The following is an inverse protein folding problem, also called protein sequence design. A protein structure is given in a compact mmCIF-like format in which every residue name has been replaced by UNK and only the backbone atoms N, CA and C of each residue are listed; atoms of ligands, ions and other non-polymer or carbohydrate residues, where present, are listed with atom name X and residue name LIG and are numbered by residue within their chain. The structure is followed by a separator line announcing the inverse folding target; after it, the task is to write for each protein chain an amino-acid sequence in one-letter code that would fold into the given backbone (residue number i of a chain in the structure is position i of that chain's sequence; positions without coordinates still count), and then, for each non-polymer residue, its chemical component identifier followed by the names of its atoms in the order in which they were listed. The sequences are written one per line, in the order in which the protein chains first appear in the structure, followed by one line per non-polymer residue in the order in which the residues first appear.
data_IF_376739473367
#
_entry.id   IF_376739473367
#
_cell.length_a   1.000
_cell.length_b   1.000
_cell.length_c   1.000
_cell.angle_alpha   90.00
_cell.angle_beta   90.00
_cell.angle_gamma   90.00
#
_symmetry.space_group_name_H-M   'P 1'
#
loop_
_entity.id
_entity.type
_entity.pdbx_description
1 polymer ?
#
# COMPACT_ATOMS: atom_id res chain seq x y z
N UNK A 1 29.97 -60.10 21.06
CA UNK A 1 29.21 -61.44 21.04
C UNK A 1 28.38 -61.09 22.33
N UNK A 2 27.12 -61.20 22.14
CA UNK A 2 25.96 -61.57 23.05
C UNK A 2 25.77 -60.62 24.11
N UNK A 3 24.25 -60.74 24.23
CA UNK A 3 23.39 -59.23 25.06
C UNK A 3 22.87 -60.44 26.41
N UNK A 4 22.21 -59.28 27.07
CA UNK A 4 21.95 -59.35 28.67
C UNK A 4 21.57 -60.09 29.79
N UNK A 5 21.11 -59.55 30.71
CA UNK A 5 20.09 -59.36 31.07
C UNK A 5 18.65 -58.27 31.83
N UNK A 6 17.77 -57.90 31.28
CA UNK A 6 17.02 -56.64 32.15
C UNK A 6 15.91 -57.84 33.20
N UNK A 7 16.01 -57.28 34.83
CA UNK A 7 15.21 -57.19 35.11
C UNK A 7 14.44 -55.25 35.96
N UNK A 8 13.35 -55.09 35.55
CA UNK A 8 12.14 -54.75 36.42
C UNK A 8 12.14 -54.10 37.49
N UNK A 9 10.82 -53.85 37.87
CA UNK A 9 10.25 -52.84 38.50
C UNK A 9 10.08 -53.26 39.84
N UNK A 10 10.09 -51.66 41.07
CA UNK A 10 8.99 -51.40 42.37
C UNK A 10 9.87 -52.27 43.46
N UNK A 11 10.44 -51.11 44.47
CA UNK A 11 9.71 -51.11 45.69
C UNK A 11 10.33 -50.47 45.83
N UNK A 12 9.90 -48.87 46.19
CA UNK A 12 8.93 -48.54 47.95
C UNK A 12 10.37 -48.56 48.95
N UNK A 13 11.07 -47.38 49.34
CA UNK A 13 10.79 -47.05 50.67
C UNK A 13 10.76 -45.90 51.24
N UNK A 14 9.50 -45.75 51.92
CA UNK A 14 9.52 -44.59 52.97
C UNK A 14 10.26 -44.02 53.93
N UNK A 15 10.63 -42.54 53.99
CA UNK A 15 11.07 -42.68 55.26
C UNK A 15 11.62 -41.23 55.07
N UNK A 16 11.94 -40.50 56.24
CA UNK A 16 12.54 -39.49 56.57
C UNK A 16 12.62 -37.78 56.22
N UNK A 17 11.67 -36.88 56.73
CA UNK A 17 11.87 -35.67 56.73
C UNK A 17 12.90 -34.37 56.71
N UNK A 18 12.99 -33.46 55.91
CA UNK A 18 13.71 -32.05 56.85
C UNK A 18 13.57 -31.46 55.66
N UNK A 19 12.18 -30.28 55.71
CA UNK A 19 11.65 -29.20 55.24
C UNK A 19 12.57 -28.29 55.34
N UNK A 20 13.28 -27.86 53.97
CA UNK A 20 14.24 -27.27 53.83
C UNK A 20 13.60 -25.75 53.17
N UNK A 21 12.70 -25.20 53.65
CA UNK A 21 12.38 -23.62 52.94
C UNK A 21 13.39 -22.84 52.19
N UNK A 22 13.70 -23.43 50.68
CA UNK A 22 14.32 -22.41 50.20
C UNK A 22 13.39 -21.44 49.37
N UNK A 23 13.18 -20.32 50.36
CA UNK A 23 12.90 -19.08 49.74
C UNK A 23 13.35 -18.83 47.96
N UNK A 24 13.49 -19.43 46.90
CA UNK A 24 14.32 -19.50 45.72
C UNK A 24 13.23 -18.43 44.91
N UNK A 25 13.93 -16.80 44.95
CA UNK A 25 13.56 -15.67 44.14
C UNK A 25 13.61 -16.80 42.49
N UNK A 26 12.33 -17.43 42.81
CA UNK A 26 11.87 -17.09 40.84
C UNK A 26 12.27 -15.93 40.26
N UNK A 27 13.42 -15.54 39.40
CA UNK A 27 13.51 -14.88 38.69
C UNK A 27 12.65 -15.14 37.00
N UNK A 28 11.48 -14.67 37.04
CA UNK A 28 10.61 -15.19 36.20
C UNK A 28 11.30 -14.19 34.71
N UNK A 29 11.80 -14.55 33.97
CA UNK A 29 12.74 -14.07 32.66
C UNK A 29 11.28 -13.86 32.27
N UNK A 30 11.18 -12.91 31.91
CA UNK A 30 9.50 -12.29 30.80
C UNK A 30 9.57 -13.48 29.00
N UNK A 31 9.11 -14.30 29.30
CA UNK A 31 8.98 -15.22 27.80
C UNK A 31 8.71 -13.94 27.17
N UNK A 32 9.68 -13.90 26.03
CA UNK A 32 9.86 -12.80 24.73
C UNK A 32 8.53 -13.31 23.97
N UNK A 33 7.59 -12.36 23.83
CA UNK A 33 6.32 -12.27 23.21
C UNK A 33 7.23 -12.86 21.72
N UNK A 34 7.25 -14.19 21.63
CA UNK A 34 7.20 -14.54 20.05
C UNK A 34 6.21 -13.20 19.24
N UNK A 35 6.72 -12.31 18.19
CA UNK A 35 6.45 -11.83 17.20
C UNK A 35 5.25 -12.71 16.50
N UNK A 36 3.69 -12.21 16.74
CA UNK A 36 2.67 -12.58 16.03
C UNK A 36 2.47 -12.77 14.98
N UNK A 37 2.54 -13.95 14.18
CA UNK A 37 2.59 -14.05 13.04
C UNK A 37 1.11 -13.80 12.35
N UNK A 38 0.91 -13.02 11.41
CA UNK A 38 0.01 -12.41 10.84
C UNK A 38 -0.99 -13.48 10.40
N UNK A 39 -2.34 -13.41 11.14
CA UNK A 39 -3.75 -14.03 11.04
C UNK A 39 -3.71 -14.25 9.20
N UNK A 40 -4.47 -15.45 9.03
CA UNK A 40 -5.14 -15.04 7.43
C UNK A 40 -6.19 -14.42 7.80
N UNK A 41 -6.45 -13.88 6.57
CA UNK A 41 -7.47 -13.08 6.21
C UNK A 41 -8.36 -13.60 5.19
N UNK A 42 -9.80 -13.49 5.33
CA UNK A 42 -10.54 -14.33 4.80
C UNK A 42 -10.88 -13.40 3.49
N UNK A 43 -10.93 -13.89 2.17
CA UNK A 43 -11.09 -13.75 1.50
C UNK A 43 -12.58 -12.45 0.91
N UNK A 44 -12.10 -11.36 0.33
CA UNK A 44 -13.93 -10.75 0.18
C UNK A 44 -14.06 -10.77 -1.20
N UNK A 45 -15.91 -10.66 -1.34
CA UNK A 45 -16.21 -11.32 -2.76
C UNK A 45 -15.66 -10.40 -3.49
N UNK A 46 -15.00 -10.76 -4.82
CA UNK A 46 -14.22 -9.77 -5.59
C UNK A 46 -15.19 -10.59 -7.14
N UNK A 47 -15.52 -9.81 -7.94
CA UNK A 47 -16.04 -9.79 -9.41
C UNK A 47 -14.68 -9.79 -10.41
N UNK A 48 -14.87 -11.33 -10.75
CA UNK A 48 -13.57 -11.27 -11.93
C UNK A 48 -13.99 -10.60 -13.01
N UNK A 49 -12.83 -10.54 -14.35
CA UNK A 49 -12.72 -9.64 -15.53
C UNK A 49 -14.28 -10.51 -16.73
N UNK A 50 -14.41 -11.62 -16.38
CA UNK A 50 -15.74 -12.12 -16.65
C UNK A 50 -16.91 -12.29 -16.21
N UNK A 51 -16.60 -11.75 -14.85
CA UNK A 51 -17.97 -11.36 -14.24
C UNK A 51 -18.67 -9.90 -14.59
N UNK A 52 -17.81 -9.28 -14.72
CA UNK A 52 -18.00 -7.22 -15.20
C UNK A 52 -18.32 -7.58 -16.66
N UNK A 53 -17.87 -8.48 -17.01
CA UNK A 53 -17.81 -8.59 -18.58
C UNK A 53 -16.98 -7.73 -19.32
N UNK A 54 -15.43 -7.85 -18.78
CA UNK A 54 -14.38 -7.50 -19.62
C UNK A 54 -14.32 -7.89 -20.89
N UNK A 55 -13.43 -6.55 -21.86
CA UNK A 55 -13.16 -7.03 -23.24
C UNK A 55 -12.22 -7.72 -22.88
N UNK A 56 -11.44 -8.53 -24.11
CA UNK A 56 -10.22 -8.80 -23.50
C UNK A 56 -8.38 -8.03 -24.00
N UNK A 57 -7.80 -8.29 -23.13
CA UNK A 57 -6.51 -7.67 -23.53
C UNK A 57 -5.96 -7.63 -24.74
N UNK A 58 -5.29 -6.86 -24.98
CA UNK A 58 -4.67 -6.88 -26.16
C UNK A 58 -3.14 -7.58 -26.45
N UNK A 59 -2.62 -7.84 -25.67
CA UNK A 59 -1.69 -8.38 -25.55
C UNK A 59 -1.90 -9.44 -24.27
N UNK A 60 -0.57 -10.47 -24.14
CA UNK A 60 -0.74 -11.51 -22.91
C UNK A 60 -0.44 -10.62 -22.00
N UNK A 61 -1.26 -10.86 -20.73
CA UNK A 61 -0.62 -10.73 -19.45
C UNK A 61 0.40 -11.42 -19.00
N UNK A 62 1.16 -10.19 -18.34
CA UNK A 62 2.71 -10.33 -17.85
C UNK A 62 2.73 -10.64 -16.04
N UNK A 63 2.48 -12.10 -15.95
CA UNK A 63 2.68 -12.13 -14.04
C UNK A 63 4.41 -12.51 -14.14
N UNK A 64 4.83 -11.75 -12.95
CA UNK A 64 5.84 -11.76 -12.51
C UNK A 64 6.08 -12.49 -10.92
N UNK A 65 7.42 -13.77 -11.12
CA UNK A 65 7.22 -14.79 -10.18
C UNK A 65 7.91 -13.96 -9.57
N UNK A 66 7.56 -12.84 -8.48
CA UNK A 66 6.98 -12.72 -6.94
C UNK A 66 6.39 -12.06 -6.53
N UNK A 67 6.73 -11.67 -5.37
CA UNK A 67 5.10 -10.48 -4.42
C UNK A 67 5.24 -9.50 -4.96
N UNK A 68 4.29 -8.55 -4.99
CA UNK A 68 4.34 -7.10 -4.81
C UNK A 68 4.80 -6.66 -3.70
N UNK A 69 5.61 -5.36 -3.74
CA UNK A 69 6.17 -5.20 -2.49
C UNK A 69 5.04 -3.75 -1.64
N UNK A 70 4.22 -3.45 -2.34
CA UNK A 70 3.45 -2.33 -1.89
C UNK A 70 2.29 -2.57 -2.39
N UNK A 71 1.02 -2.02 -1.73
CA UNK A 71 -0.19 -1.78 -1.85
C UNK A 71 -0.25 -0.52 -2.32
N UNK A 72 -0.89 -0.43 -3.54
CA UNK A 72 -1.36 1.24 -3.61
C UNK A 72 -2.71 1.83 -4.07
N UNK A 73 -2.97 3.15 -3.12
CA UNK A 73 -4.80 3.49 -2.87
C UNK A 73 -4.40 4.54 -4.22
N UNK A 74 -5.51 4.52 -5.24
CA UNK A 74 -5.66 5.27 -5.95
C UNK A 74 -7.14 5.92 -5.75
N UNK A 75 -7.21 6.88 -6.73
CA UNK A 75 -8.30 7.16 -7.13
C UNK A 75 -9.07 7.35 -8.60
N UNK A 76 -10.30 7.39 -9.36
CA UNK A 76 -10.21 7.21 -10.28
C UNK A 76 -10.93 8.08 -11.08
N UNK A 77 -10.82 10.13 -9.65
CA UNK A 77 -11.50 10.76 -10.82
C UNK A 77 -12.07 11.06 -11.60
N UNK A 78 -12.47 10.50 -12.57
CA UNK A 78 -13.82 10.62 -13.44
C UNK A 78 -14.16 9.29 -13.57
N UNK A 79 -15.60 9.21 -13.83
CA UNK A 79 -16.61 10.38 -13.83
C UNK A 79 -16.60 11.18 -12.84
N UNK A 80 -16.23 11.44 -11.72
CA UNK A 80 -16.74 12.04 -10.11
C UNK A 80 -16.82 11.14 -8.89
N UNK A 81 -18.05 11.80 -8.37
CA UNK A 81 -18.55 11.18 -7.02
C UNK A 81 -19.82 10.60 -7.69
N UNK A 82 -20.15 9.43 -7.98
CA UNK A 82 -21.39 8.64 -8.64
C UNK A 82 -22.07 8.37 -7.37
N UNK A 83 -23.48 8.90 -7.51
CA UNK A 83 -24.67 8.53 -6.10
C UNK A 83 -25.23 7.33 -6.67
N UNK A 84 -24.95 6.38 -7.87
CA UNK A 84 -25.44 5.09 -7.48
C UNK A 84 -24.53 4.53 -7.32
N UNK A 85 -24.78 3.46 -6.53
CA UNK A 85 -24.18 2.76 -5.63
C UNK A 85 -24.74 1.14 -6.11
N UNK A 86 -25.21 0.86 -6.97
CA UNK A 86 -25.35 -0.36 -7.66
C UNK A 86 -24.23 -1.55 -7.97
N UNK A 87 -24.63 -2.57 -7.98
CA UNK A 87 -23.81 -3.68 -8.49
C UNK A 87 -23.53 -3.04 -10.48
N UNK A 88 -24.75 -2.77 -11.21
CA UNK A 88 -24.57 -2.64 -12.29
C UNK A 88 -23.90 -1.28 -12.78
N UNK A 89 -23.60 -0.45 -12.19
CA UNK A 89 -23.09 0.70 -11.67
C UNK A 89 -21.46 0.47 -11.69
N UNK A 90 -20.94 -0.71 -10.66
CA UNK A 90 -19.75 -1.31 -10.47
C UNK A 90 -19.30 -1.49 -11.68
N UNK A 91 -19.80 -2.43 -12.23
CA UNK A 91 -19.74 -2.90 -13.85
C UNK A 91 -19.38 -1.91 -14.68
N UNK A 92 -20.51 -0.75 -14.56
CA UNK A 92 -20.20 0.39 -15.66
C UNK A 92 -19.08 1.18 -15.82
N UNK A 93 -18.24 1.38 -14.20
CA UNK A 93 -17.20 1.97 -14.26
C UNK A 93 -16.08 1.18 -14.69
N UNK A 94 -16.09 0.27 -14.48
CA UNK A 94 -14.90 -0.76 -14.94
C UNK A 94 -14.68 -1.01 -16.04
N UNK A 95 -15.93 -1.30 -16.87
CA UNK A 95 -16.07 -0.90 -18.72
C UNK A 95 -15.60 -0.19 -18.75
N UNK A 96 -15.64 1.60 -18.35
CA UNK A 96 -15.36 2.67 -18.60
C UNK A 96 -13.76 3.18 -18.56
N UNK A 97 -13.47 2.38 -17.12
CA UNK A 97 -12.25 2.60 -16.60
C UNK A 97 -10.94 1.55 -17.84
N UNK A 98 -11.85 0.53 -18.28
CA UNK A 98 -10.71 -0.55 -19.28
C UNK A 98 -10.61 0.06 -20.83
N UNK A 99 -11.75 0.82 -21.35
CA UNK A 99 -12.38 1.42 -22.44
C UNK A 99 -11.19 2.51 -22.34
N UNK A 100 -11.32 3.56 -21.38
CA UNK A 100 -9.99 5.14 -21.52
C UNK A 100 -8.92 4.44 -21.53
N UNK A 101 -8.55 3.02 -20.71
CA UNK A 101 -7.04 3.02 -20.68
C UNK A 101 -6.80 2.53 -21.86
N UNK A 102 -7.68 1.34 -22.57
CA UNK A 102 -6.83 0.68 -23.61
C UNK A 102 -7.11 1.84 -24.61
N UNK A 103 -7.92 2.30 -24.69
CA UNK A 103 -8.08 3.00 -26.13
C UNK A 103 -7.90 4.71 -26.32
N UNK A 104 -7.46 5.54 -24.99
CA UNK A 104 -7.11 6.66 -24.57
C UNK A 104 -5.50 6.23 -24.81
N UNK A 105 -5.41 5.41 -23.51
CA UNK A 105 -3.85 5.42 -23.48
C UNK A 105 -2.74 4.75 -23.89
N UNK A 106 -3.59 3.68 -24.52
CA UNK A 106 -3.39 2.66 -25.69
C UNK A 106 -2.60 1.34 -24.93
N UNK A 107 -2.84 1.28 -23.92
CA UNK A 107 -2.55 0.15 -22.31
C UNK A 107 -2.83 -1.32 -23.14
N UNK A 108 -2.58 -2.13 -22.30
CA UNK A 108 -2.90 -3.56 -23.49
C UNK A 108 -3.80 -3.70 -22.65
N UNK A 109 -4.54 -4.18 -21.58
CA UNK A 109 -5.38 -4.03 -20.65
C UNK A 109 -5.78 -2.74 -19.18
N UNK A 110 -6.70 -2.36 -18.19
CA UNK A 110 -6.57 -1.41 -17.11
C UNK A 110 -5.05 -1.07 -16.59
N UNK A 111 -4.87 -0.49 -16.22
CA UNK A 111 -3.85 -0.17 -15.24
C UNK A 111 -3.18 -0.86 -14.04
N UNK A 112 -4.92 -0.32 -13.30
CA UNK A 112 -4.60 -1.29 -11.82
C UNK A 112 -5.27 -2.65 -12.15
N UNK A 113 -4.78 -3.25 -11.07
CA UNK A 113 -5.27 -4.62 -10.74
C UNK A 113 -6.59 -4.66 -10.15
N UNK A 114 -6.92 -4.11 -9.35
CA UNK A 114 -8.43 -3.97 -8.71
C UNK A 114 -9.32 -2.81 -8.95
N UNK A 115 -10.39 -3.15 -8.96
CA UNK A 115 -10.89 -0.95 -8.82
C UNK A 115 -12.55 -1.28 -7.77
N UNK A 116 -12.42 -0.66 -6.79
CA UNK A 116 -13.71 -0.66 -5.84
C UNK A 116 -14.78 0.40 -6.22
N UNK A 117 -15.43 0.03 -6.59
CA UNK A 117 -16.90 1.43 -6.80
C UNK A 117 -17.51 1.90 -5.35
N UNK A 118 -17.92 3.06 -5.36
CA UNK A 118 -18.70 3.66 -4.59
C UNK A 118 -19.89 2.74 -3.58
N UNK A 119 -20.17 2.10 -4.04
CA UNK A 119 -20.71 0.96 -3.36
C UNK A 119 -20.25 -0.10 -2.59
N UNK A 120 -19.52 -0.11 -2.59
CA UNK A 120 -18.31 -0.81 -1.77
C UNK A 120 -18.06 -2.60 -2.95
N UNK A 121 -18.67 -2.42 -4.12
CA UNK A 121 -18.33 -3.86 -5.00
C UNK A 121 -16.83 -3.56 -5.41
N UNK A 122 -15.75 -4.55 -5.41
CA UNK A 122 -14.64 -5.14 -5.50
C UNK A 122 -15.14 -5.66 -6.72
N UNK A 123 -14.16 -5.22 -8.07
CA UNK A 123 -14.26 -6.02 -8.94
C UNK A 123 -12.56 -6.25 -9.65
N UNK A 124 -12.22 -7.06 -10.23
CA UNK A 124 -10.42 -7.58 -10.72
C UNK A 124 -10.34 -6.41 -11.72
N UNK A 125 -9.23 -5.66 -11.79
CA UNK A 125 -9.06 -4.83 -13.48
C UNK A 125 -8.33 -6.29 -14.17
N UNK A 126 -6.85 -5.27 -14.31
CA UNK A 126 -6.09 -6.27 -14.91
C UNK A 126 -6.49 -7.60 -14.90
N UNK A 127 -6.63 -8.04 -16.43
CA UNK A 127 -6.39 -9.68 -16.19
C UNK A 127 -5.83 -11.09 -14.97
N UNK A 128 -6.11 -11.62 -14.99
CA UNK A 128 -5.06 -12.31 -14.20
C UNK A 128 -5.00 -11.84 -12.56
N UNK A 129 -5.41 -10.66 -12.13
CA UNK A 129 -5.02 -10.48 -11.17
C UNK A 129 -5.76 -10.86 -9.93
N UNK A 130 -6.47 -11.74 -9.79
CA UNK A 130 -7.69 -12.05 -8.86
C UNK A 130 -7.12 -13.70 -9.03
N UNK A 131 -6.50 -14.18 -10.18
CA UNK A 131 -5.81 -15.21 -10.03
C UNK A 131 -4.40 -15.29 -9.46
N UNK A 132 -3.58 -14.27 -9.87
CA UNK A 132 -2.66 -14.32 -8.76
C UNK A 132 -2.21 -13.84 -7.30
N UNK A 133 -3.45 -13.03 -6.79
CA UNK A 133 -3.75 -12.86 -5.55
C UNK A 133 -4.32 -14.14 -4.32
N UNK A 134 -5.39 -14.74 -5.52
CA UNK A 134 -5.13 -15.96 -4.46
C UNK A 134 -4.35 -17.05 -4.62
N UNK A 135 -3.10 -16.96 -5.75
CA UNK A 135 -2.25 -18.20 -5.64
C UNK A 135 -1.26 -17.33 -4.62
N UNK A 136 -0.89 -15.97 -4.17
CA UNK A 136 -0.33 -15.29 -3.30
C UNK A 136 1.63 -15.63 -3.32
N UNK A 137 1.99 -15.91 -4.30
CA UNK A 137 3.00 -15.94 -4.59
C UNK A 137 3.33 -15.15 -6.42
N UNK A 138 2.78 -14.58 -6.89
CA UNK A 138 2.92 -13.82 -7.73
C UNK A 138 2.36 -12.63 -7.85
N UNK A 139 2.46 -11.84 -9.28
CA UNK A 139 1.42 -10.48 -8.93
C UNK A 139 1.45 -9.99 -10.94
N UNK A 140 0.54 -9.42 -11.08
CA UNK A 140 0.37 -8.89 -12.56
C UNK A 140 1.18 -7.77 -12.58
N UNK A 141 2.27 -7.34 -13.45
CA UNK A 141 2.54 -5.98 -14.16
C UNK A 141 1.58 -4.95 -14.31
N UNK A 142 1.26 -4.53 -13.80
CA UNK A 142 0.05 -2.91 -13.84
C UNK A 142 0.79 -2.27 -14.95
N UNK A 143 0.10 -0.91 -14.71
CA UNK A 143 0.76 0.46 -15.74
C UNK A 143 0.03 1.38 -14.78
N UNK A 144 -0.15 1.53 -13.53
CA UNK A 144 -0.79 2.74 -12.67
C UNK A 144 0.37 3.44 -11.78
N UNK A 145 1.25 2.99 -11.66
CA UNK A 145 2.41 4.01 -10.78
C UNK A 145 3.74 3.79 -11.84
N UNK A 146 4.02 4.93 -12.45
CA UNK A 146 5.36 4.78 -12.88
C UNK A 146 6.49 4.59 -12.41
N UNK A 147 7.31 3.75 -13.17
CA UNK A 147 8.52 2.84 -12.79
C UNK A 147 8.66 2.51 -11.51
N UNK A 148 7.60 2.07 -11.10
CA UNK A 148 7.26 1.62 -9.83
C UNK A 148 6.30 -0.06 -10.19
N UNK A 149 5.74 -0.41 -11.13
CA UNK A 149 4.59 -1.00 -11.81
C UNK A 149 5.42 -2.14 -11.46
N UNK A 150 6.48 -2.98 -11.49
CA UNK A 150 6.54 -3.95 -11.29
C UNK A 150 6.67 -4.41 -9.75
N UNK A 151 6.21 -4.20 -8.72
CA UNK A 151 6.32 -4.04 -6.95
C UNK A 151 5.30 -3.62 -6.75
N UNK A 152 4.46 -3.08 -7.00
CA UNK A 152 3.07 -2.67 -6.58
C UNK A 152 1.89 -3.68 -6.59
N UNK A 153 0.70 -3.62 -6.25
CA UNK A 153 -0.33 -3.86 -6.54
C UNK A 153 -1.62 -2.68 -6.72
N UNK A 154 -2.35 -1.95 -7.63
CA UNK A 154 -2.79 -0.80 -7.35
C UNK A 154 -4.54 -1.14 -7.53
N UNK A 155 -5.07 -0.30 -6.45
CA UNK A 155 -6.45 -0.21 -6.24
C UNK A 155 -7.08 1.21 -6.60
N UNK A 156 -8.07 1.15 -7.57
CA UNK A 156 -8.42 2.30 -8.31
C UNK A 156 -10.01 2.37 -7.56
N UNK A 157 -10.25 3.41 -6.28
CA UNK A 157 -11.63 3.56 -5.42
C UNK A 157 -12.42 4.32 -6.35
N UNK A 158 -13.32 4.43 -6.87
CA UNK A 158 -14.10 5.17 -7.69
C UNK A 158 -14.41 6.61 -7.02
N UNK A 159 -14.32 7.52 -7.40
CA UNK A 159 -14.40 8.47 -6.81
C UNK A 159 -13.07 9.85 -7.59
N UNK A 160 -13.42 11.17 -6.73
CA UNK A 160 -12.95 12.01 -6.48
C UNK A 160 -12.72 12.76 -5.34
N UNK A 161 -11.78 12.41 -4.61
CA UNK A 161 -11.53 12.30 -3.15
C UNK A 161 -10.42 13.69 -2.61
N UNK A 162 -10.61 15.04 -3.42
CA UNK A 162 -9.72 15.93 -2.73
C UNK A 162 -10.88 17.03 -1.96
N UNK A 163 -12.20 16.68 -1.89
CA UNK A 163 -13.27 17.63 -0.33
C UNK A 163 -14.07 16.53 -0.06
N UNK A 164 -14.53 15.68 -0.94
CA UNK A 164 -15.50 14.83 -0.47
C UNK A 164 -15.03 13.43 -0.05
N UNK A 165 -15.84 12.76 0.91
CA UNK A 165 -15.91 12.12 1.80
C UNK A 165 -16.15 10.80 0.88
N UNK A 166 -14.93 9.51 1.46
CA UNK A 166 -15.11 8.36 1.27
C UNK A 166 -16.47 7.51 1.80
N UNK A 167 -17.13 6.83 1.12
CA UNK A 167 -18.53 6.17 1.29
C UNK A 167 -17.91 5.22 2.06
N UNK A 168 -18.84 5.09 3.53
CA UNK A 168 -18.74 3.83 4.54
C UNK A 168 -18.55 2.40 3.58
N UNK A 169 -19.61 2.07 2.52
CA UNK A 169 -19.20 0.83 1.53
C UNK A 169 -18.15 0.75 1.12
N UNK A 170 -17.64 1.93 0.46
CA UNK A 170 -16.07 1.63 0.00
C UNK A 170 -14.77 1.16 0.86
N UNK A 171 -15.40 2.32 1.66
CA UNK A 171 -13.97 2.23 2.42
C UNK A 171 -14.34 0.34 3.32
N UNK A 172 -14.94 0.26 3.97
CA UNK A 172 -15.15 -1.01 4.70
C UNK A 172 -14.55 -2.41 3.10
N UNK A 173 -14.87 -2.09 2.23
CA UNK A 173 -14.40 -2.93 1.39
C UNK A 173 -12.61 -2.63 0.41
N UNK A 174 -12.37 -1.53 1.09
CA UNK A 174 -10.75 -1.48 0.27
C UNK A 174 -10.22 -1.99 2.36
N UNK A 175 -10.79 -1.24 3.38
CA UNK A 175 -10.02 -2.23 3.89
C UNK A 175 -10.28 -3.79 4.21
N UNK A 176 -11.46 -4.55 3.78
CA UNK A 176 -11.34 -5.75 3.40
C UNK A 176 -10.19 -6.18 2.36
N UNK A 177 -10.29 -5.83 1.07
CA UNK A 177 -9.53 -6.30 0.26
C UNK A 177 -7.84 -5.83 0.67
N UNK A 178 -7.59 -4.89 0.70
CA UNK A 178 -6.21 -4.54 1.88
C UNK A 178 -5.91 -5.57 2.85
N UNK A 179 -6.55 -5.53 3.87
CA UNK A 179 -6.19 -7.22 4.69
C UNK A 179 -5.92 -8.28 4.09
N UNK A 180 -6.81 -8.67 3.09
CA UNK A 180 -6.28 -9.95 2.22
C UNK A 180 -5.45 -10.24 1.22
N UNK A 181 -4.86 -8.78 1.03
CA UNK A 181 -4.00 -8.87 0.48
C UNK A 181 -2.34 -8.53 1.10
N UNK A 182 -2.21 -8.28 1.78
CA UNK A 182 -1.86 -7.97 3.03
C UNK A 182 -1.20 -9.50 3.56
N UNK A 183 -2.06 -10.06 4.24
CA UNK A 183 -2.08 -11.55 4.78
C UNK A 183 -2.09 -12.22 3.48
N UNK A 184 -2.03 -12.34 1.79
CA UNK A 184 -1.77 -13.08 1.02
C UNK A 184 -0.56 -12.74 0.32
N UNK A 185 0.30 -11.82 0.23
CA UNK A 185 1.73 -11.08 0.10
C UNK A 185 2.64 -11.14 0.93
N UNK A 186 1.96 -10.72 2.37
CA UNK A 186 2.74 -11.10 3.40
C UNK A 186 3.99 -9.52 3.80
N UNK A 187 2.56 -8.45 3.37
CA UNK A 187 2.89 -7.00 3.23
C UNK A 187 2.27 -6.50 4.78
N UNK A 188 3.78 -5.83 5.25
CA UNK A 188 3.51 -5.28 6.14
C UNK A 188 2.82 -3.81 5.97
N UNK A 189 1.83 -3.21 7.16
CA UNK A 189 0.71 -1.90 6.82
C UNK A 189 1.67 -0.52 6.39
N UNK A 190 2.68 -0.68 6.57
CA UNK A 190 3.69 0.66 6.42
C UNK A 190 4.22 0.53 4.90
N UNK A 191 3.65 -0.19 4.29
CA UNK A 191 3.94 -0.74 2.85
C UNK A 191 2.41 -0.12 2.23
N UNK A 192 1.85 -0.11 2.57
CA UNK A 192 0.07 0.52 2.06
C UNK A 192 0.83 2.45 1.97
N UNK A 193 0.42 2.65 0.36
CA UNK A 193 0.92 3.85 0.09
C UNK A 193 -0.33 4.55 -0.95
N UNK A 194 -0.25 5.87 -0.95
CA UNK A 194 -1.16 6.80 -2.09
C UNK A 194 -0.29 6.43 -3.37
N UNK A 195 -0.76 6.85 -4.50
CA UNK A 195 -0.23 7.14 -5.44
C UNK A 195 0.77 8.26 -5.69
N UNK A 196 1.05 9.36 -5.07
CA UNK A 196 1.29 10.38 -4.68
C UNK A 196 2.69 10.57 -3.73
N UNK A 197 2.72 9.28 -3.02
CA UNK A 197 4.07 8.43 -2.33
C UNK A 197 4.97 7.76 -3.00
N UNK A 198 4.70 7.92 -4.60
CA UNK A 198 5.47 7.28 -5.29
C UNK A 198 5.89 8.56 -6.68
N UNK A 199 4.83 8.83 -7.17
CA UNK A 199 4.77 9.86 -8.62
C UNK A 199 4.24 11.11 -7.99
N UNK A 200 4.89 12.57 -8.81
CA UNK A 200 3.70 13.81 -8.43
C UNK A 200 2.95 13.90 -8.66
N UNK A 201 1.67 13.25 -7.63
CA UNK A 201 0.25 13.14 -8.07
C UNK A 201 -0.57 13.88 -6.87
N UNK A 202 -1.73 14.59 -7.00
CA UNK A 202 -3.01 14.90 -6.84
C UNK A 202 -3.46 13.45 -6.23
N UNK A 203 -3.19 12.16 -6.73
CA UNK A 203 -4.29 10.74 -6.48
C UNK A 203 -3.57 10.47 -5.06
N UNK A 204 -4.03 9.80 -4.32
CA UNK A 204 -5.59 9.04 -4.31
C UNK A 204 -6.75 10.70 -3.94
N UNK A 205 -6.41 11.79 -3.66
CA UNK A 205 -6.48 13.18 -3.07
C UNK A 205 -6.77 13.18 -1.70
N UNK A 206 -7.05 14.28 -1.50
CA UNK A 206 -6.72 14.98 0.06
C UNK A 206 -7.37 14.13 0.87
N UNK A 207 -8.58 13.59 0.85
CA UNK A 207 -9.79 13.00 2.18
C UNK A 207 -8.90 11.68 2.08
N UNK A 208 -8.78 11.42 0.83
CA UNK A 208 -8.51 9.77 0.99
C UNK A 208 -7.14 9.29 1.34
N UNK A 209 -6.13 10.22 1.04
CA UNK A 209 -4.64 10.12 1.35
C UNK A 209 -4.77 10.59 2.41
N UNK A 210 -5.00 10.98 3.27
CA UNK A 210 -5.22 11.69 5.04
C UNK A 210 -5.88 10.54 5.81
N UNK A 211 -6.68 9.76 5.17
CA UNK A 211 -7.34 8.29 5.78
C UNK A 211 -6.00 7.08 5.71
N UNK A 212 -5.16 7.01 5.33
CA UNK A 212 -4.23 6.21 4.70
C UNK A 212 -3.77 5.67 6.21
N UNK A 213 -3.21 6.72 7.34
CA UNK A 213 -2.91 5.71 8.57
C UNK A 213 -4.31 5.07 9.31
N UNK A 214 -5.47 5.63 8.97
CA UNK A 214 -6.73 4.71 9.44
C UNK A 214 -6.82 3.43 8.33
N UNK A 215 -6.34 3.42 7.59
CA UNK A 215 -6.48 1.87 6.80
C UNK A 215 -5.55 1.07 7.19
N UNK A 216 -4.24 1.58 7.73
CA UNK A 216 -3.02 0.93 7.81
C UNK A 216 -3.55 0.48 9.18
N UNK A 217 -4.12 1.21 10.44
CA UNK A 217 -4.73 0.45 11.69
C UNK A 217 -5.47 -0.60 11.55
N UNK A 218 -6.72 -0.30 11.06
CA UNK A 218 -7.64 -1.16 10.27
C UNK A 218 -7.08 -2.29 9.69
N UNK A 219 -6.28 -2.35 8.86
CA UNK A 219 -5.62 -3.52 8.09
C UNK A 219 -4.72 -4.34 9.34
N UNK A 220 -3.77 -3.56 10.02
CA UNK A 220 -2.74 -4.18 10.92
C UNK A 220 -3.89 -4.78 12.30
N UNK A 221 -5.52 -4.54 12.45
CA UNK A 221 -6.37 -5.04 13.16
C UNK A 221 -6.53 -6.42 13.19
N UNK A 222 -7.24 -6.54 11.84
CA UNK A 222 -7.30 -7.30 10.93
C UNK A 222 -6.38 -8.11 10.85
N UNK A 223 -5.41 -8.18 10.43
CA UNK A 223 -3.96 -9.40 10.54
C UNK A 223 -3.45 -9.65 12.27
N UNK A 224 -4.17 -8.99 13.11
CA UNK A 224 -4.02 -9.58 14.40
C UNK A 224 -2.43 -8.63 14.92
N UNK A 225 -1.32 -8.07 14.17
CA UNK A 225 -0.54 -7.72 14.30
C UNK A 225 -0.76 -6.30 14.75
N UNK A 226 0.79 -6.14 16.21
CA UNK A 226 0.56 -5.20 16.53
C UNK A 226 1.58 -3.97 15.71
N UNK A 227 0.29 -2.41 15.39
CA UNK A 227 1.10 -1.42 14.70
C UNK A 227 1.15 -0.90 14.96
N UNK A 228 2.47 0.49 14.53
CA UNK A 228 2.27 1.90 15.03
C UNK A 228 3.23 2.02 13.62
N UNK A 229 1.57 3.88 13.10
CA UNK A 229 2.03 4.33 12.49
C UNK A 229 3.22 5.42 12.02
N UNK A 230 4.16 5.07 11.08
CA UNK A 230 5.24 5.36 11.13
C UNK A 230 4.77 7.29 11.39
N UNK A 231 6.12 7.94 10.88
CA UNK A 231 6.00 9.32 11.13
C UNK A 231 5.30 9.60 9.55
N UNK A 232 4.51 10.96 9.88
CA UNK A 232 4.10 11.31 7.78
C UNK A 232 5.09 11.82 7.21
N UNK A 233 5.31 11.40 5.99
CA UNK A 233 6.68 11.84 5.04
C UNK A 233 5.33 13.49 4.48
N UNK A 234 6.09 14.48 4.52
CA UNK A 234 5.13 15.60 3.93
C UNK A 234 5.15 15.75 2.46
N UNK A 235 4.33 15.92 1.40
CA UNK A 235 4.24 15.89 0.70
C UNK A 235 4.23 17.60 -0.05
N UNK A 236 5.25 17.89 -0.30
CA UNK A 236 5.67 19.10 -0.36
C UNK A 236 5.10 20.09 -1.56
N UNK A 237 4.76 21.14 -1.66
CA UNK A 237 4.17 21.43 -3.30
C UNK A 237 4.11 23.63 -3.14
N UNK A 238 4.15 23.89 -4.39
CA UNK A 238 4.16 25.45 -4.21
C UNK A 238 3.18 25.67 -3.43
N UNK A 239 4.05 27.29 -2.58
CA UNK A 239 2.74 27.94 -1.20
C UNK A 239 2.45 26.51 -0.45
N UNK A 240 3.05 25.98 -0.04
CA UNK A 240 3.57 25.31 1.31
C UNK A 240 4.49 26.21 2.18
N UNK A 241 4.20 26.19 3.47
CA UNK A 241 5.10 26.84 4.27
C UNK A 241 5.35 26.00 5.56
N UNK A 242 5.97 26.47 6.39
CA UNK A 242 6.30 25.68 7.41
C UNK A 242 7.83 24.86 7.86
N UNK A 243 8.22 24.58 8.62
CA UNK A 243 9.37 23.68 9.65
C UNK A 243 10.07 22.39 8.65
N UNK A 244 8.85 21.76 7.51
CA UNK A 244 9.23 20.57 6.72
C UNK A 244 9.22 21.54 5.38
N UNK A 245 8.93 22.48 5.12
CA UNK A 245 9.59 23.18 3.57
C UNK A 245 10.97 23.83 4.37
N UNK A 246 11.11 23.87 5.56
CA UNK A 246 12.90 24.96 5.91
C UNK A 246 13.33 23.68 5.69
N UNK A 247 13.10 21.98 5.95
CA UNK A 247 13.66 21.06 6.26
C UNK A 247 14.10 20.68 4.62
N UNK A 248 13.35 20.77 3.87
CA UNK A 248 13.24 20.04 2.58
C UNK A 248 14.47 20.91 2.11
N UNK A 249 14.36 22.23 2.22
CA UNK A 249 15.08 23.72 1.95
C UNK A 249 16.74 23.42 2.28
N UNK A 250 16.74 22.89 3.64
CA UNK A 250 18.16 22.90 3.96
C UNK A 250 18.64 21.50 3.38
N UNK A 251 18.08 20.17 3.05
CA UNK A 251 18.52 19.32 2.12
C UNK A 251 18.97 19.74 1.44
N UNK A 252 18.22 20.03 0.63
CA UNK A 252 18.23 20.31 -1.06
C UNK A 252 19.13 21.11 -1.10
N UNK A 253 19.61 22.36 -0.14
CA UNK A 253 21.28 22.99 0.02
C UNK A 253 22.18 22.09 0.19
N UNK A 254 22.33 21.15 1.13
CA UNK A 254 23.30 20.50 1.59
C UNK A 254 23.75 19.25 0.17
N UNK A 255 22.38 19.46 -0.81
CA UNK A 255 22.83 18.38 -1.97
C UNK A 255 23.55 19.41 -3.36
N UNK A 256 23.85 21.07 -2.69
CA UNK A 256 24.09 21.57 -3.76
C UNK A 256 23.63 22.78 -4.78
N UNK A 257 22.20 23.06 -4.70
CA UNK A 257 20.89 23.57 -5.14
C UNK A 257 21.43 25.02 -4.15
N UNK A 258 20.70 25.80 -5.10
CA UNK A 258 21.14 27.23 -4.49
C UNK A 258 19.66 27.53 -4.17
N UNK A 259 18.98 27.11 -2.63
CA UNK A 259 17.67 27.33 -2.21
C UNK A 259 17.94 28.38 -0.68
N UNK A 260 17.14 29.04 -0.76
CA UNK A 260 16.97 30.24 0.35
C UNK A 260 15.98 29.00 1.54
N UNK A 261 16.37 29.08 3.12
CA UNK A 261 15.90 28.43 4.23
C UNK A 261 15.06 29.40 4.97
N UNK A 262 14.09 29.76 4.16
CA UNK A 262 12.77 30.53 5.06
C UNK A 262 11.64 30.22 4.96
N UNK A 263 11.21 28.66 4.94
CA UNK A 263 10.15 27.73 4.99
C UNK A 263 9.18 28.39 3.87
N UNK A 264 9.10 28.71 2.75
CA UNK A 264 8.02 29.08 1.84
C UNK A 264 8.92 28.29 0.69
N UNK A 265 7.75 26.79 0.35
CA UNK A 265 7.97 26.65 -1.01
C UNK A 265 7.61 27.13 -2.33
N UNK A 266 8.62 28.48 -2.73
CA UNK A 266 8.38 29.56 -3.42
C UNK A 266 8.89 28.31 -5.08
N UNK A 267 8.77 29.13 -6.31
CA UNK A 267 9.54 29.15 -7.13
C UNK A 267 11.05 28.48 -7.27
N UNK A 268 11.94 28.86 -6.76
CA UNK A 268 13.52 28.82 -6.15
C UNK A 268 13.09 26.81 -5.63
N UNK A 269 12.39 26.72 -4.43
CA UNK A 269 12.32 25.11 -4.27
C UNK A 269 11.81 24.56 -4.84
N UNK A 270 10.79 24.69 -5.76
CA UNK A 270 10.08 23.87 -6.64
C UNK A 270 11.27 23.46 -8.08
N UNK A 271 12.45 24.12 -8.64
CA UNK A 271 12.82 24.22 -9.44
C UNK A 271 13.99 23.07 -9.22
N UNK A 272 14.47 23.68 -7.69
CA UNK A 272 15.49 22.47 -7.35
C UNK A 272 14.90 21.29 -7.16
N UNK A 273 13.49 21.16 -6.28
CA UNK A 273 12.76 19.96 -6.22
C UNK A 273 12.95 19.56 -7.68
N UNK A 274 12.39 19.78 -8.82
CA UNK A 274 12.43 19.12 -9.97
C UNK A 274 13.56 19.07 -10.73
N UNK A 275 15.29 19.92 -10.23
CA UNK A 275 16.25 19.45 -10.98
C UNK A 275 17.36 18.40 -10.23
N UNK A 276 16.83 18.04 -8.74
CA UNK A 276 17.19 17.50 -8.20
C UNK A 276 16.41 15.77 -8.56
N UNK A 277 14.93 15.92 -8.56
CA UNK A 277 14.13 14.77 -9.35
C UNK A 277 14.90 13.80 -10.24
N UNK A 278 15.18 14.90 -11.72
CA UNK A 278 15.66 14.68 -13.04
C UNK A 278 17.07 14.26 -12.64
N UNK A 279 17.82 14.73 -11.69
CA UNK A 279 18.95 14.23 -11.32
C UNK A 279 19.26 12.96 -11.16
N UNK A 280 18.34 12.41 -10.45
CA UNK A 280 17.91 10.75 -9.28
C UNK A 280 17.51 9.92 -10.66
N UNK A 281 16.76 10.55 -11.69
CA UNK A 281 16.31 9.90 -12.97
C UNK A 281 14.70 9.45 -12.44
N UNK A 282 14.22 10.24 -11.23
CA UNK A 282 12.48 10.48 -11.27
C UNK A 282 11.93 11.01 -12.49
N UNK A 283 11.21 9.94 -13.47
CA UNK A 283 10.45 10.56 -14.59
C UNK A 283 9.36 11.82 -14.19
N UNK A 284 8.61 12.09 -15.40
CA UNK A 284 7.37 12.88 -15.35
C UNK A 284 6.46 12.03 -15.06
N UNK A 285 5.47 12.87 -14.47
CA UNK A 285 4.30 12.01 -13.64
C UNK A 285 3.44 11.62 -15.00
N UNK A 286 2.72 10.47 -14.90
CA UNK A 286 1.84 10.03 -15.63
C UNK A 286 0.38 9.84 -15.82
N UNK A 287 -0.16 9.66 -14.58
CA UNK A 287 -1.36 9.85 -14.47
C UNK A 287 -2.42 10.46 -14.80
N UNK A 288 -3.30 10.43 -15.03
CA UNK A 288 -4.45 11.26 -15.19
C UNK A 288 -4.66 12.95 -14.58
N UNK A 289 -4.34 12.44 -13.49
CA UNK A 289 -4.36 13.99 -12.88
C UNK A 289 -3.67 14.73 -12.87
N UNK A 290 -2.16 14.50 -13.76
CA UNK A 290 -1.33 15.29 -14.16
C UNK A 290 -1.81 15.88 -15.48
N UNK A 291 -2.80 15.90 -15.42
CA UNK A 291 -3.58 16.31 -17.19
C UNK A 291 -4.38 17.53 -16.56
N UNK A 292 -4.23 17.92 -15.08
CA UNK A 292 -4.91 18.70 -14.73
C UNK A 292 -4.10 20.13 -13.71
N UNK A 293 -3.05 19.62 -13.51
CA UNK A 293 -1.86 20.37 -12.42
C UNK A 293 -0.16 20.16 -13.58
N UNK A 294 0.46 21.20 -13.04
CA UNK A 294 1.94 20.90 -13.62
C UNK A 294 2.47 20.49 -12.50
N UNK A 295 2.76 19.33 -12.07
CA UNK A 295 2.94 18.79 -10.88
C UNK A 295 4.46 18.38 -10.60
N UNK A 296 5.46 18.75 -11.88
CA UNK A 296 6.93 18.93 -11.59
C UNK A 296 7.32 19.71 -10.55
N UNK A 297 8.11 19.32 -9.74
CA UNK A 297 8.79 20.01 -8.50
C UNK A 297 7.96 20.23 -7.50
N UNK A 298 7.16 19.17 -6.85
CA UNK A 298 6.58 18.37 -5.67
C UNK A 298 7.56 17.88 -5.02
N UNK A 299 7.23 17.68 -3.74
CA UNK A 299 8.55 16.98 -3.05
C UNK A 299 7.53 16.13 -2.72
N UNK A 300 7.73 14.69 -3.10
CA UNK A 300 7.08 13.36 -2.48
C UNK A 300 7.77 13.11 -1.54
N UNK A 301 7.44 11.93 -1.21
CA UNK A 301 8.56 10.61 -0.72
C UNK A 301 9.84 9.72 -1.36
N UNK A 302 9.47 9.62 -2.48
CA UNK A 302 10.48 9.71 -3.49
C UNK A 302 11.48 10.41 -3.33
N UNK A 303 11.42 11.62 -3.19
CA UNK A 303 12.10 12.68 -3.01
C UNK A 303 12.65 12.71 -2.11
N UNK A 304 12.02 12.60 -1.02
CA UNK A 304 12.57 12.77 0.27
C UNK A 304 13.60 12.02 1.04
N UNK A 305 13.38 10.36 0.83
CA UNK A 305 14.04 9.47 0.98
C UNK A 305 15.47 9.46 0.94
N UNK A 306 15.47 10.19 -0.91
CA UNK A 306 17.00 9.95 -1.29
C UNK A 306 17.48 11.94 -0.85
N UNK A 307 16.70 12.40 -0.70
CA UNK A 307 17.34 13.76 0.28
C UNK A 307 18.28 13.10 1.50
N UNK A 308 17.22 11.99 2.45
CA UNK A 308 17.74 11.56 3.22
C UNK A 308 19.64 11.61 3.50
N UNK A 309 20.20 12.16 4.93
CA UNK A 309 21.45 11.76 5.14
C UNK A 309 21.82 10.66 5.06
N UNK A 310 23.46 10.51 4.13
CA UNK A 310 23.20 8.95 3.98
C UNK A 310 24.39 8.63 5.31
#
# INVERSE_FOLDING_TARGET
MADKPVIDRRTLLVGGGLAVTALGTALTVPAGTAAAHPRPVEAPNIYDTTAWGARPPREPITLLNHKPTYIVVHHTVEPGNSEDYSLEHAFAISRSIQDFHMDSNGWIDTGQQFTISRGGYITEGRHRSLEALRGGTQHVLGANVADHNSEIIGIENEGLYMEVDVPQTLWDSLVALVAYMASQYDISPDLIRGHRDFNSTACPGDVLYARLPELRQAVADRLGVTFREPEPTPLLRPGDTGDDVRLAQRRLRARGYDVTVDGVFGDKTRDAVAAFAASNGLGEPTCQACARSDERGYLGIDVWERLAPR
#
